data_IF_483060660636
#
_entry.id   IF_483060660636
#
_cell.length_a   1.000
_cell.length_b   1.000
_cell.length_c   1.000
_cell.angle_alpha   90.00
_cell.angle_beta   90.00
_cell.angle_gamma   90.00
#
_symmetry.space_group_name_H-M   'P 1'
#
loop_
_entity.id
_entity.type
_entity.pdbx_description
1 polymer ?
#
# COMPACT_ATOMS: atom_id res chain seq x y z
N UNK A 1 23.13 -4.79 -11.21
CA UNK A 1 22.29 -6.03 -10.79
C UNK A 1 22.67 -7.20 -12.33
N UNK A 2 21.71 -6.10 -13.40
CA UNK A 2 21.85 -6.49 -14.60
C UNK A 2 23.58 -7.02 -15.10
N UNK A 3 24.16 -6.16 -15.13
CA UNK A 3 25.85 -5.99 -15.74
C UNK A 3 26.45 -7.53 -15.42
N UNK A 4 26.26 -7.69 -13.78
CA UNK A 4 26.66 -8.87 -12.94
C UNK A 4 26.00 -10.26 -13.02
N UNK A 5 24.89 -10.25 -13.76
CA UNK A 5 23.95 -11.23 -14.61
C UNK A 5 23.69 -12.10 -13.12
N UNK A 6 22.96 -11.49 -11.89
CA UNK A 6 22.18 -11.43 -11.08
C UNK A 6 20.72 -11.35 -10.88
N UNK A 7 20.50 -10.09 -11.78
CA UNK A 7 19.13 -9.77 -11.82
C UNK A 7 17.64 -10.91 -11.77
N UNK A 8 18.23 -11.93 -12.82
CA UNK A 8 17.05 -12.48 -13.28
C UNK A 8 16.89 -13.87 -12.27
N UNK A 9 18.45 -13.91 -11.55
CA UNK A 9 18.08 -14.97 -10.56
C UNK A 9 17.52 -14.28 -8.99
N UNK A 10 17.20 -12.95 -9.00
CA UNK A 10 16.76 -12.31 -7.39
C UNK A 10 15.83 -12.20 -7.77
N UNK A 11 15.04 -12.09 -6.41
CA UNK A 11 14.00 -11.70 -5.94
C UNK A 11 14.20 -10.15 -5.45
N UNK A 12 13.29 -9.05 -6.09
CA UNK A 12 13.62 -7.70 -5.65
C UNK A 12 12.51 -6.88 -4.75
N UNK A 13 12.11 -6.89 -3.97
CA UNK A 13 11.33 -6.06 -2.92
C UNK A 13 11.70 -4.85 -2.97
N UNK A 14 10.92 -3.72 -3.17
CA UNK A 14 11.30 -2.26 -2.90
C UNK A 14 9.99 -2.15 -2.10
N UNK A 15 10.34 -1.31 -0.93
CA UNK A 15 9.00 -1.25 0.27
C UNK A 15 9.29 -0.18 0.77
N UNK A 16 8.05 0.45 1.56
CA UNK A 16 8.36 1.77 2.40
C UNK A 16 7.58 1.44 3.28
N UNK A 17 7.89 2.02 4.57
CA UNK A 17 7.07 1.92 5.75
C UNK A 17 5.79 2.39 6.07
N UNK A 18 5.81 3.78 4.90
CA UNK A 18 4.63 4.35 4.35
C UNK A 18 4.71 5.06 3.74
N UNK A 19 3.73 6.05 3.00
CA UNK A 19 3.14 6.63 1.88
C UNK A 19 3.61 8.00 2.69
N UNK A 20 3.18 8.99 1.79
CA UNK A 20 3.91 10.33 2.07
C UNK A 20 2.39 11.30 1.58
N UNK A 21 1.71 12.36 2.32
CA UNK A 21 1.10 13.02 1.64
C UNK A 21 1.37 14.06 0.82
N UNK A 22 1.75 13.52 -0.47
CA UNK A 22 1.98 14.97 -1.62
C UNK A 22 0.75 15.82 -1.78
N UNK A 23 0.60 17.43 -1.43
CA UNK A 23 0.48 18.07 -2.08
C UNK A 23 0.66 18.23 -3.26
N UNK A 24 -0.34 17.63 -3.83
CA UNK A 24 -0.74 18.12 -5.37
C UNK A 24 -0.41 19.68 -5.90
N UNK A 25 0.72 20.22 -6.60
CA UNK A 25 0.53 21.33 -7.07
C UNK A 25 0.06 22.75 -6.65
N UNK A 26 -0.15 22.29 -4.98
CA UNK A 26 -0.50 23.67 -4.41
C UNK A 26 0.62 24.38 -3.76
N UNK A 27 1.66 25.21 -4.63
CA UNK A 27 1.87 26.02 -4.39
C UNK A 27 1.09 27.00 -3.16
N UNK A 28 -0.15 26.83 -3.23
CA UNK A 28 -0.42 27.75 -2.75
C UNK A 28 -1.95 27.83 -1.81
N UNK A 29 -2.18 26.68 -1.36
CA UNK A 29 -3.30 26.27 -0.62
C UNK A 29 -3.21 25.92 0.73
N UNK A 30 -2.93 26.07 1.72
CA UNK A 30 -2.89 25.87 3.14
C UNK A 30 -3.93 24.90 3.48
N UNK A 31 -5.24 24.42 2.59
CA UNK A 31 -6.13 23.54 3.15
C UNK A 31 -5.71 22.07 3.17
N UNK A 32 -4.84 21.40 3.59
CA UNK A 32 -4.86 20.21 3.82
C UNK A 32 -6.39 19.82 3.64
N UNK A 33 -6.58 18.54 2.99
CA UNK A 33 -7.98 17.91 3.04
C UNK A 33 -7.79 16.74 4.00
N UNK A 34 -9.33 17.39 5.11
CA UNK A 34 -9.40 16.21 6.21
C UNK A 34 -8.80 14.65 6.32
N UNK A 35 -9.01 14.30 4.59
CA UNK A 35 -8.94 12.80 4.51
C UNK A 35 -7.50 12.51 4.00
N UNK A 36 -6.82 13.52 4.06
CA UNK A 36 -4.98 12.89 3.77
C UNK A 36 -4.90 11.14 3.42
N UNK A 37 -5.11 10.62 2.48
CA UNK A 37 -4.76 9.28 3.34
C UNK A 37 -3.56 8.69 2.15
N UNK A 38 -2.83 9.79 1.94
CA UNK A 38 -1.56 9.23 1.04
C UNK A 38 -0.56 8.66 1.92
N UNK A 39 -0.45 8.66 3.45
CA UNK A 39 0.30 8.13 4.88
C UNK A 39 0.28 6.81 4.41
N UNK A 40 -0.91 6.26 4.55
CA UNK A 40 -1.30 4.71 4.65
C UNK A 40 -1.36 3.74 3.52
N UNK A 41 -0.83 4.57 2.44
CA UNK A 41 -0.42 3.94 0.82
C UNK A 41 1.10 3.64 0.67
N UNK A 42 2.06 2.76 1.34
CA UNK A 42 3.14 2.97 1.11
C UNK A 42 3.70 2.31 -0.31
N UNK A 43 4.59 2.11 -0.86
CA UNK A 43 5.00 1.75 -2.22
C UNK A 43 5.65 0.29 -2.17
N UNK A 44 4.95 -0.29 -2.66
CA UNK A 44 5.21 -1.95 -3.16
C UNK A 44 5.81 -2.01 -3.97
N UNK A 45 6.87 -2.50 -4.87
CA UNK A 45 7.29 -3.02 -6.20
C UNK A 45 8.33 -4.48 -5.97
N UNK A 46 7.69 -5.58 -6.29
CA UNK A 46 8.11 -7.14 -6.44
C UNK A 46 8.66 -7.29 -8.39
N UNK A 47 9.36 -8.16 -8.10
CA UNK A 47 10.04 -8.98 -9.34
C UNK A 47 10.06 -9.99 -8.56
N UNK A 48 9.64 -10.87 -9.05
CA UNK A 48 9.93 -12.89 -9.14
C UNK A 48 11.23 -12.96 -9.34
N UNK A 49 11.48 -14.61 -9.12
CA UNK A 49 12.76 -15.10 -10.00
C UNK A 49 12.28 -15.53 -11.19
N UNK A 50 13.18 -15.17 -12.86
CA UNK A 50 13.36 -14.80 -13.81
C UNK A 50 12.06 -14.67 -14.47
N UNK A 51 11.87 -13.37 -13.77
CA UNK A 51 10.55 -12.46 -14.26
C UNK A 51 11.32 -11.70 -15.41
N UNK A 52 10.64 -11.56 -16.34
CA UNK A 52 10.55 -10.64 -17.62
C UNK A 52 10.07 -10.55 -18.62
N UNK A 53 8.92 -9.16 -17.92
CA UNK A 53 7.85 -8.80 -18.52
C UNK A 53 8.01 -7.14 -18.14
N UNK A 54 6.84 -6.49 -18.94
CA UNK A 54 6.69 -4.97 -18.58
C UNK A 54 6.33 -4.92 -17.52
N UNK A 55 6.70 -3.37 -16.50
CA UNK A 55 5.70 -3.29 -15.56
C UNK A 55 4.55 -3.09 -15.31
N UNK A 56 4.47 -3.64 -14.47
CA UNK A 56 2.52 -3.55 -14.40
C UNK A 56 1.90 -3.44 -13.05
N UNK A 57 0.84 -2.82 -12.93
CA UNK A 57 0.67 -2.16 -11.91
C UNK A 57 -1.18 -2.99 -11.48
N UNK A 58 -0.85 -3.52 -9.87
CA UNK A 58 -2.25 -4.13 -9.39
C UNK A 58 -3.14 -3.18 -8.30
N UNK A 59 -4.38 -3.48 -8.61
CA UNK A 59 -5.46 -2.49 -7.79
C UNK A 59 -5.55 -3.69 -6.45
N UNK A 60 -4.67 -4.88 -6.35
CA UNK A 60 -5.57 -6.24 -5.20
C UNK A 60 -5.65 -5.48 -3.75
N UNK A 61 -6.32 -5.59 -3.31
CA UNK A 61 -6.37 -4.85 -2.03
C UNK A 61 -4.99 -5.42 -0.68
N UNK A 62 -3.80 -5.80 -1.06
CA UNK A 62 -3.09 -6.43 -0.10
C UNK A 62 -2.94 -5.27 0.97
N UNK A 63 -2.10 -5.98 1.91
CA UNK A 63 -1.72 -4.83 3.20
C UNK A 63 -0.67 -5.62 3.54
N UNK A 64 0.21 -5.24 5.10
CA UNK A 64 1.44 -5.71 5.16
C UNK A 64 1.89 -6.75 5.79
N UNK A 65 0.47 -6.87 6.49
CA UNK A 65 0.23 -8.50 6.74
C UNK A 65 0.15 -10.01 5.76
N UNK A 66 -0.07 -9.56 4.48
CA UNK A 66 0.28 -10.21 3.20
C UNK A 66 1.83 -10.77 2.71
N UNK A 67 2.51 -9.57 3.58
CA UNK A 67 3.86 -9.71 2.49
C UNK A 67 4.77 -10.74 3.06
N UNK A 68 4.96 -11.11 4.37
CA UNK A 68 5.44 -12.38 4.92
C UNK A 68 4.75 -13.57 4.16
N UNK A 69 3.71 -14.07 3.69
CA UNK A 69 3.16 -14.88 3.04
C UNK A 69 3.57 -15.25 1.40
N UNK A 70 3.66 -13.83 0.89
CA UNK A 70 4.00 -13.34 -0.35
C UNK A 70 5.39 -13.71 -0.70
N UNK A 71 6.35 -13.31 0.24
CA UNK A 71 8.16 -13.63 0.58
C UNK A 71 8.37 -14.83 0.48
N UNK A 72 7.42 -15.62 1.19
CA UNK A 72 7.81 -17.51 1.30
C UNK A 72 7.71 -17.77 -0.36
N UNK A 73 6.61 -17.43 -0.94
CA UNK A 73 6.04 -18.05 -2.44
C UNK A 73 6.53 -17.73 -2.83
N UNK A 74 7.20 -15.72 -3.12
CA UNK A 74 8.69 -15.62 -4.46
C UNK A 74 9.54 -16.76 -3.66
N UNK A 75 10.30 -16.93 -2.76
CA UNK A 75 11.57 -17.76 -2.93
C UNK A 75 11.13 -19.31 -3.34
N UNK A 76 9.37 -20.18 -3.20
CA UNK A 76 9.12 -21.28 -3.89
C UNK A 76 9.18 -21.01 -5.68
N UNK A 77 9.45 -19.87 -5.91
CA UNK A 77 9.28 -19.44 -7.41
C UNK A 77 7.87 -19.03 -8.03
N UNK A 78 6.88 -18.83 -6.89
CA UNK A 78 5.83 -17.69 -7.50
C UNK A 78 5.92 -16.70 -8.52
N UNK A 79 5.43 -16.35 -9.69
CA UNK A 79 5.25 -15.36 -9.78
C UNK A 79 5.17 -14.12 -9.18
N UNK A 80 5.61 -12.52 -9.51
CA UNK A 80 5.14 -11.17 -8.15
C UNK A 80 3.08 -11.29 -8.11
N UNK A 81 2.70 -11.48 -9.77
CA UNK A 81 1.27 -11.13 -9.96
C UNK A 81 0.70 -12.32 -9.19
N UNK A 82 1.48 -13.70 -8.57
CA UNK A 82 0.81 -14.57 -8.12
C UNK A 82 1.37 -14.81 -6.51
N UNK A 83 2.06 -14.25 -6.03
CA UNK A 83 2.47 -14.37 -4.65
C UNK A 83 1.48 -13.74 -3.89
N UNK A 84 0.68 -13.26 -4.00
CA UNK A 84 -1.04 -12.85 -2.96
C UNK A 84 -1.98 -13.70 -3.10
N UNK A 85 -2.37 -13.69 -2.46
CA UNK A 85 -3.69 -14.47 -1.89
C UNK A 85 -4.97 -13.56 -2.77
N UNK A 86 -4.93 -12.17 -2.47
CA UNK A 86 -5.65 -11.41 -2.85
C UNK A 86 -5.76 -10.70 -4.49
N UNK A 87 -6.66 -10.73 -5.48
CA UNK A 87 -6.30 -10.17 -6.66
C UNK A 87 -7.25 -8.88 -6.98
N UNK A 88 -7.01 -8.60 -8.24
CA UNK A 88 -7.23 -7.31 -8.79
C UNK A 88 -9.05 -7.80 -8.36
N UNK A 89 -9.80 -6.77 -8.06
CA UNK A 89 -11.18 -6.36 -8.03
C UNK A 89 -11.65 -7.19 -6.95
N UNK A 90 -10.79 -8.51 -5.78
CA UNK A 90 -11.17 -8.74 -4.51
C UNK A 90 -11.66 -7.81 -3.73
N UNK A 91 -12.67 -8.18 -2.90
CA UNK A 91 -13.35 -7.16 -1.70
C UNK A 91 -12.83 -7.70 -0.13
N UNK A 92 -11.91 -6.88 0.27
CA UNK A 92 -10.97 -7.18 1.59
C UNK A 92 -11.49 -5.85 2.74
N UNK A 93 -12.32 -6.46 3.54
CA UNK A 93 -12.26 -5.08 4.57
C UNK A 93 -10.72 -5.15 5.53
N UNK A 94 -10.30 -3.70 5.33
CA UNK A 94 -8.93 -2.60 5.60
C UNK A 94 -9.50 -2.29 6.69
N UNK A 95 -8.53 -1.59 7.68
CA UNK A 95 -8.47 -0.55 9.09
C UNK A 95 -7.54 0.18 8.81
N UNK A 96 -7.99 1.79 9.08
CA UNK A 96 -6.49 2.45 8.48
C UNK A 96 -7.24 3.14 10.21
N UNK A 97 -5.90 3.90 10.98
CA UNK A 97 -6.03 5.17 11.65
C UNK A 97 -5.19 6.01 10.75
N UNK A 98 -6.26 7.18 10.85
CA UNK A 98 -5.77 8.70 10.57
C UNK A 98 -5.58 9.48 11.74
N UNK A 99 -4.68 10.08 11.66
CA UNK A 99 -4.30 11.59 12.53
C UNK A 99 -5.58 12.31 12.07
N UNK A 100 -6.23 12.86 12.73
CA UNK A 100 -6.89 14.07 12.89
C UNK A 100 -5.60 15.42 12.97
N UNK A 101 -4.95 16.14 12.32
CA UNK A 101 -3.58 17.48 12.61
C UNK A 101 -5.10 18.11 12.65
N UNK A 102 -4.60 19.13 13.48
CA UNK A 102 -5.02 20.50 14.19
C UNK A 102 -5.03 20.51 15.60
N UNK A 103 -4.23 20.38 16.44
CA UNK A 103 -4.41 20.36 17.90
C UNK A 103 -5.30 19.20 18.80
N UNK A 104 -5.58 17.91 17.92
CA UNK A 104 -6.53 17.09 18.58
C UNK A 104 -5.52 15.63 18.62
N UNK A 105 -4.75 15.27 19.80
CA UNK A 105 -4.44 14.10 19.61
C UNK A 105 -5.28 12.79 19.51
N UNK A 106 -5.80 12.68 18.53
CA UNK A 106 -6.31 11.26 18.55
C UNK A 106 -6.66 11.07 16.64
N UNK A 107 -6.98 9.89 17.00
CA UNK A 107 -7.21 8.98 15.90
C UNK A 107 -8.27 8.79 15.62
N UNK A 108 -9.01 9.05 14.14
CA UNK A 108 -10.01 8.33 13.53
C UNK A 108 -9.83 6.78 12.33
N UNK A 109 -10.91 6.02 12.88
CA UNK A 109 -11.06 4.36 12.41
C UNK A 109 -11.71 4.88 11.26
N UNK A 110 -11.21 4.35 10.09
CA UNK A 110 -11.53 4.00 8.58
C UNK A 110 -11.40 2.84 8.38
N UNK A 111 -13.00 2.12 7.46
CA UNK A 111 -12.85 0.99 6.89
C UNK A 111 -12.72 1.03 5.44
N UNK A 112 -11.84 0.64 4.60
CA UNK A 112 -12.01 0.45 3.05
C UNK A 112 -11.94 -0.92 2.09
N UNK A 113 -12.59 -1.18 1.21
CA UNK A 113 -12.89 -2.24 0.97
C UNK A 113 -12.42 -2.18 -0.66
N UNK A 114 -11.47 -2.97 -1.15
CA UNK A 114 -11.16 -2.96 -2.52
C UNK A 114 -10.14 -2.48 -2.63
N UNK A 115 -10.04 -1.65 -3.84
CA UNK A 115 -8.59 -0.68 -3.99
C UNK A 115 -8.05 -0.05 -3.39
N UNK A 116 -7.12 0.51 -2.80
CA UNK A 116 -6.74 1.52 -2.00
C UNK A 116 -6.11 2.59 -2.27
N UNK A 117 -6.27 3.21 -3.86
CA UNK A 117 -6.45 4.59 -4.07
C UNK A 117 -7.99 5.01 -4.37
N UNK A 118 -8.84 4.05 -4.18
CA UNK A 118 -10.20 4.58 -4.17
C UNK A 118 -10.65 4.98 -3.06
N UNK A 119 -10.09 6.54 -2.69
CA UNK A 119 -10.58 7.14 -1.91
C UNK A 119 -12.61 7.17 -1.49
N UNK A 120 -12.80 7.03 -2.48
CA UNK A 120 -14.84 6.74 -2.50
C UNK A 120 -15.11 5.88 -1.38
N UNK A 121 -14.43 4.78 -1.07
CA UNK A 121 -14.67 3.76 -0.85
C UNK A 121 -13.89 3.43 1.03
N UNK A 122 -13.52 4.62 1.45
CA UNK A 122 -13.25 4.96 2.42
C UNK A 122 -13.99 5.52 3.61
N UNK A 123 -14.76 4.90 4.20
CA UNK A 123 -15.93 4.79 5.16
C UNK A 123 -15.45 5.25 6.90
N UNK A 124 -15.59 5.74 7.56
CA UNK A 124 -15.22 5.95 9.39
C UNK A 124 -16.17 5.18 10.13
N UNK A 125 -15.54 4.39 10.41
CA UNK A 125 -16.05 3.72 11.00
C UNK A 125 -16.67 3.69 12.96
N UNK A 126 -16.67 5.40 12.82
CA UNK A 126 -17.47 6.06 14.00
C UNK A 126 -16.47 5.75 15.20
N UNK A 127 -15.39 5.01 15.05
CA UNK A 127 -14.63 4.96 16.24
C UNK A 127 -13.51 5.80 16.42
N UNK A 128 -12.95 6.38 17.66
CA UNK A 128 -11.75 7.49 17.89
C UNK A 128 -10.95 6.67 18.60
N UNK A 129 -9.62 6.86 18.79
CA UNK A 129 -8.77 6.74 19.84
C UNK A 129 -7.91 7.76 19.94
N UNK A 130 -7.67 8.17 21.40
CA UNK A 130 -6.84 8.71 22.16
C UNK A 130 -5.09 8.33 21.24
N UNK A 131 -4.51 9.13 20.80
CA UNK A 131 -2.95 9.18 20.73
C UNK A 131 -1.87 9.84 21.59
N UNK A 132 -1.89 9.08 22.98
CA UNK A 132 -1.39 8.81 23.98
C UNK A 132 -0.34 7.97 24.08
#
# INVERSE_FOLDING_TARGET
MREAGVYDNSVIIVLSDHGYNIEGDAVDTPQRNENETGRQHPILFIKGLNENHDFQVSGAPISFEDLVGAYYKLLDGAASDDCFEYKEGDQRERRYLLYKYLGEDHMVEYMQTGYAGDESTLIPTGRVFDAK
#
